data_IF_688535509369
#
_entry.id   IF_688535509369
#
_cell.length_a   1.000
_cell.length_b   1.000
_cell.length_c   1.000
_cell.angle_alpha   90.00
_cell.angle_beta   90.00
_cell.angle_gamma   90.00
#
_symmetry.space_group_name_H-M   'P 1'
#
loop_
_entity.id
_entity.type
_entity.pdbx_description
1 polymer ?
#
# COMPACT_ATOMS: atom_id res chain seq x y z
N UNK A 1 -16.89 5.50 -20.00
CA UNK A 1 -18.49 6.20 -19.59
C UNK A 1 -17.99 7.40 -18.86
N UNK A 2 -18.34 8.61 -19.06
CA UNK A 2 -18.44 9.99 -18.00
C UNK A 2 -19.34 9.75 -17.17
N UNK A 3 -18.75 9.73 -15.43
CA UNK A 3 -19.11 9.71 -14.53
C UNK A 3 -19.92 10.49 -14.40
N UNK A 4 -21.51 10.96 -14.23
CA UNK A 4 -22.28 11.62 -14.26
C UNK A 4 -22.51 12.18 -13.11
N UNK A 5 -21.69 12.13 -11.85
CA UNK A 5 -21.79 12.17 -10.48
C UNK A 5 -21.29 13.40 -9.56
N UNK A 6 -21.58 14.39 -8.97
CA UNK A 6 -20.32 15.11 -8.50
C UNK A 6 -19.39 14.71 -7.33
N UNK A 7 -18.15 14.86 -7.48
CA UNK A 7 -17.43 14.47 -6.81
C UNK A 7 -16.40 15.63 -5.86
N UNK A 8 -15.93 14.86 -5.00
CA UNK A 8 -15.02 15.97 -3.80
C UNK A 8 -14.33 15.42 -3.45
N UNK A 9 -12.89 16.15 -3.52
CA UNK A 9 -11.47 15.92 -3.37
C UNK A 9 -11.13 16.33 -2.12
N UNK A 10 -10.40 15.73 -1.28
CA UNK A 10 -10.11 16.40 -0.02
C UNK A 10 -8.72 16.27 0.30
N UNK A 11 -7.81 17.27 0.02
CA UNK A 11 -6.92 17.16 0.18
C UNK A 11 -5.84 16.78 -0.57
N UNK A 12 -5.28 18.36 -1.45
CA UNK A 12 -5.15 18.13 -2.59
C UNK A 12 -3.42 18.66 -2.32
N UNK A 13 -2.93 17.87 -1.41
CA UNK A 13 -1.39 17.87 -1.63
C UNK A 13 -0.39 16.79 -2.50
N UNK A 14 0.70 16.15 -1.94
CA UNK A 14 1.66 15.93 -3.63
C UNK A 14 1.27 14.79 -4.16
N UNK A 15 0.41 14.02 -3.54
CA UNK A 15 -0.56 13.10 -4.06
C UNK A 15 -1.74 13.51 -4.56
N UNK A 16 -2.72 14.05 -3.67
CA UNK A 16 -4.04 14.66 -4.23
C UNK A 16 -4.18 15.81 -5.14
N UNK A 17 -3.16 16.09 -5.29
CA UNK A 17 -3.40 17.33 -6.75
C UNK A 17 -3.17 16.71 -7.87
N UNK A 18 -2.35 16.11 -8.67
CA UNK A 18 -2.28 15.19 -9.29
C UNK A 18 -3.71 14.21 -9.66
N UNK A 19 -3.80 13.53 -8.66
CA UNK A 19 -5.12 12.83 -8.81
C UNK A 19 -6.23 13.47 -9.19
N UNK A 20 -6.51 14.68 -8.32
CA UNK A 20 -7.92 15.33 -8.74
C UNK A 20 -7.75 16.34 -10.39
N UNK A 21 -5.99 16.03 -10.38
CA UNK A 21 -6.72 16.96 -11.84
C UNK A 21 -6.70 15.85 -12.54
N UNK A 22 -6.50 14.51 -12.73
CA UNK A 22 -7.30 13.96 -13.66
C UNK A 22 -8.37 13.68 -13.98
N UNK A 23 -8.64 13.69 -12.84
CA UNK A 23 -10.85 13.71 -12.89
C UNK A 23 -10.94 15.14 -13.60
N UNK A 24 -10.74 16.18 -13.08
CA UNK A 24 -10.95 17.55 -13.72
C UNK A 24 -11.02 17.29 -15.19
N UNK A 25 -9.35 16.75 -15.18
CA UNK A 25 -9.18 16.88 -16.83
C UNK A 25 -10.52 15.82 -18.22
N UNK A 26 -10.52 14.72 -17.07
CA UNK A 26 -11.53 13.50 -17.59
C UNK A 26 -13.27 14.23 -18.04
N UNK A 27 -13.17 15.55 -17.30
CA UNK A 27 -15.12 15.94 -17.24
C UNK A 27 -15.42 15.68 -16.49
N UNK A 28 -15.19 14.70 -15.40
CA UNK A 28 -15.83 14.72 -13.63
C UNK A 28 -15.91 16.04 -13.50
N UNK A 29 -17.03 16.28 -12.70
CA UNK A 29 -17.65 17.81 -12.23
C UNK A 29 -16.82 17.45 -10.24
N UNK A 30 -15.70 18.25 -10.20
CA UNK A 30 -15.38 18.08 -9.25
C UNK A 30 -15.26 19.46 -8.13
N UNK A 31 -14.96 19.37 -6.97
CA UNK A 31 -15.35 20.36 -6.04
C UNK A 31 -14.22 19.59 -5.02
N UNK A 32 -13.42 20.80 -4.83
CA UNK A 32 -11.96 20.38 -4.09
C UNK A 32 -12.17 21.26 -2.98
N UNK A 33 -11.45 20.68 -1.97
CA UNK A 33 -10.97 21.09 -0.35
C UNK A 33 -9.31 20.76 -0.03
N UNK A 34 -8.53 21.76 0.65
CA UNK A 34 -7.89 21.62 1.58
C UNK A 34 -7.70 22.87 2.47
N UNK A 35 -6.54 22.30 3.57
CA UNK A 35 -6.90 23.06 4.33
C UNK A 35 -5.72 24.57 4.12
N UNK A 36 -5.10 24.36 3.39
CA UNK A 36 -4.63 25.31 2.54
C UNK A 36 -4.70 25.63 1.46
N UNK A 37 -5.67 27.40 1.56
CA UNK A 37 -6.65 27.92 0.68
C UNK A 37 -5.44 28.24 -0.59
N UNK A 38 -4.15 28.77 -0.69
CA UNK A 38 -3.21 28.73 -1.79
C UNK A 38 -3.81 27.72 -2.46
N UNK A 39 -3.34 25.83 -2.45
CA UNK A 39 -3.86 25.14 -3.23
C UNK A 39 -4.68 24.85 -3.55
N UNK A 40 -5.73 25.13 -3.54
CA UNK A 40 -6.89 25.29 -3.73
C UNK A 40 -7.63 26.06 -4.68
N UNK A 41 -6.97 27.54 -4.23
CA UNK A 41 -7.16 28.76 -5.16
C UNK A 41 -6.45 28.44 -6.04
N UNK A 42 -5.19 27.55 -6.59
CA UNK A 42 -3.85 27.45 -7.48
C UNK A 42 -4.89 26.45 -8.36
N UNK A 43 -5.21 25.03 -7.78
CA UNK A 43 -6.29 23.98 -8.58
C UNK A 43 -7.37 24.38 -9.54
N UNK A 44 -8.17 25.36 -8.82
CA UNK A 44 -9.44 25.90 -9.54
C UNK A 44 -9.01 26.91 -10.31
N UNK A 45 -7.83 27.69 -10.29
CA UNK A 45 -7.21 28.53 -11.33
C UNK A 45 -6.52 27.61 -12.86
N UNK A 46 -6.38 26.51 -12.67
CA UNK A 46 -5.81 25.94 -13.65
C UNK A 46 -7.17 24.80 -14.17
N UNK A 47 -7.58 24.03 -13.45
CA UNK A 47 -8.60 23.28 -13.90
C UNK A 47 -9.91 23.76 -13.66
N UNK A 48 -11.30 22.82 -14.16
CA UNK A 48 -12.21 23.28 -14.49
C UNK A 48 -13.07 22.47 -12.94
N UNK A 49 -12.94 23.02 -11.81
CA UNK A 49 -13.02 22.70 -10.24
C UNK A 49 -13.59 23.75 -9.63
N UNK A 50 -14.28 23.28 -8.95
CA UNK A 50 -15.08 24.10 -7.72
C UNK A 50 -14.18 23.95 -6.20
N UNK A 51 -14.24 25.24 -5.39
CA UNK A 51 -13.43 24.98 -4.30
C UNK A 51 -14.86 24.94 -2.84
N UNK A 52 -14.74 24.30 -2.12
CA UNK A 52 -15.18 24.48 -1.05
C UNK A 52 -14.74 25.27 0.02
N UNK A 53 -15.02 25.81 0.79
CA UNK A 53 -14.68 26.70 2.26
C UNK A 53 -14.74 25.34 3.54
N UNK A 54 -15.39 24.80 3.86
CA UNK A 54 -15.74 23.49 4.88
C UNK A 54 -15.76 22.35 4.18
N UNK A 55 -15.41 21.33 4.92
CA UNK A 55 -15.64 19.79 4.62
C UNK A 55 -17.34 19.83 4.90
N UNK A 56 -17.95 20.49 5.10
CA UNK A 56 -19.41 20.21 5.42
C UNK A 56 -19.96 20.71 4.01
N UNK A 57 -19.49 21.79 3.39
CA UNK A 57 -20.05 22.63 2.14
C UNK A 57 -19.70 21.38 0.99
N UNK A 58 -18.61 20.65 0.86
CA UNK A 58 -17.74 19.98 0.35
C UNK A 58 -18.75 18.67 0.33
N UNK A 59 -19.11 18.26 1.47
CA UNK A 59 -19.78 17.02 1.13
C UNK A 59 -21.47 16.84 0.75
N UNK A 60 -21.98 18.21 1.45
CA UNK A 60 -23.55 18.79 0.90
C UNK A 60 -23.49 18.43 -0.44
N UNK A 61 -22.34 19.24 -1.37
CA UNK A 61 -22.21 19.43 -3.04
C UNK A 61 -22.06 18.23 -3.56
N UNK A 62 -21.42 17.12 -2.90
CA UNK A 62 -21.14 16.27 -3.50
C UNK A 62 -21.98 14.72 -3.09
N UNK A 63 -21.68 13.64 -4.60
CA UNK A 63 -22.48 12.60 -4.19
C UNK A 63 -20.89 11.36 -3.84
N UNK A 64 -20.01 11.42 -4.11
CA UNK A 64 -19.08 10.41 -3.87
C UNK A 64 -17.73 11.34 -2.88
N UNK A 65 -16.98 11.63 -2.20
CA UNK A 65 -16.04 11.91 -1.65
C UNK A 65 -15.10 11.46 -1.53
N UNK A 66 -13.70 11.61 -1.90
CA UNK A 66 -12.38 11.04 -1.97
C UNK A 66 -11.83 11.87 -1.30
N UNK A 67 -11.01 10.91 0.22
CA UNK A 67 -10.01 11.87 1.22
C UNK A 67 -8.93 11.27 0.45
N UNK A 68 -7.57 12.00 0.18
CA UNK A 68 -6.55 11.21 0.39
C UNK A 68 -5.45 12.41 0.98
N UNK A 69 -5.37 12.17 2.68
CA UNK A 69 -4.54 12.63 3.83
C UNK A 69 -3.80 12.06 4.11
N UNK A 70 -2.98 12.77 4.90
CA UNK A 70 -1.20 12.28 5.45
C UNK A 70 -1.33 10.38 6.65
N UNK A 71 -2.92 10.48 7.03
CA UNK A 71 -2.67 9.13 7.69
C UNK A 71 -4.48 9.10 7.81
N UNK A 72 -4.44 7.93 8.98
CA UNK A 72 -6.38 7.62 9.08
C UNK A 72 -6.75 8.07 10.46
N UNK A 73 -5.68 8.45 11.39
CA UNK A 73 -6.44 9.61 12.38
C UNK A 73 -6.51 10.62 11.45
N UNK A 74 -6.17 11.66 10.56
CA UNK A 74 -6.41 13.11 10.08
C UNK A 74 -7.45 12.54 9.42
N UNK A 75 -7.97 11.38 8.57
CA UNK A 75 -8.64 10.23 7.56
C UNK A 75 -10.42 10.77 8.83
N UNK A 76 -10.18 10.29 10.23
CA UNK A 76 -11.05 9.88 11.02
C UNK A 76 -11.85 11.52 11.88
N UNK A 77 -10.25 12.25 11.79
CA UNK A 77 -10.91 13.97 11.82
C UNK A 77 -11.75 14.56 11.07
N UNK A 78 -11.21 14.36 10.17
CA UNK A 78 -11.94 15.00 8.81
C UNK A 78 -13.62 14.58 8.58
N UNK A 79 -14.08 12.90 8.80
CA UNK A 79 -14.45 12.65 8.47
C UNK A 79 -15.88 12.65 9.83
N UNK A 80 -15.67 12.60 11.32
CA UNK A 80 -16.03 12.61 12.05
C UNK A 80 -16.30 14.07 13.02
N UNK A 81 -15.44 14.42 13.15
CA UNK A 81 -15.10 16.18 13.87
C UNK A 81 -14.79 15.55 15.05
N UNK A 82 -13.81 16.20 15.50
CA UNK A 82 -13.65 15.72 17.11
C UNK A 82 -13.34 17.58 17.91
N UNK A 83 -14.36 17.41 18.89
CA UNK A 83 -14.12 18.75 19.75
C UNK A 83 -15.14 19.71 18.92
N UNK A 84 -16.19 19.85 18.06
CA UNK A 84 -16.85 20.68 17.60
C UNK A 84 -15.98 21.42 16.33
N UNK A 85 -15.35 20.65 15.63
CA UNK A 85 -14.91 21.00 14.42
C UNK A 85 -15.58 20.64 13.23
N UNK A 86 -15.72 21.24 12.26
CA UNK A 86 -16.18 21.27 10.74
C UNK A 86 -15.54 19.56 10.19
N UNK A 87 -16.59 18.73 9.68
CA UNK A 87 -16.65 17.99 9.20
C UNK A 87 -17.28 17.21 8.01
N UNK A 88 -16.66 16.08 7.06
CA UNK A 88 -17.70 15.65 6.34
C UNK A 88 -18.89 15.33 6.29
N UNK A 89 -19.09 14.60 8.08
CA UNK A 89 -20.48 14.16 8.16
C UNK A 89 -21.20 15.25 8.79
N UNK A 90 -21.04 16.31 8.77
CA UNK A 90 -22.28 17.38 8.95
C UNK A 90 -22.74 17.58 7.36
N UNK A 91 -21.86 17.34 6.72
CA UNK A 91 -23.17 17.30 4.51
C UNK A 91 -23.10 15.98 4.22
N UNK A 92 -22.15 14.56 4.88
CA UNK A 92 -22.83 13.35 4.11
C UNK A 92 -24.24 12.71 4.66
N UNK A 93 -25.03 12.74 3.52
CA UNK A 93 -26.04 12.06 3.82
C UNK A 93 -26.79 10.45 3.90
N UNK A 94 -27.37 9.95 3.73
CA UNK A 94 -27.87 8.37 3.62
C UNK A 94 -27.35 8.28 2.10
N UNK A 95 -26.37 7.30 1.51
CA UNK A 95 -26.53 6.72 -0.17
C UNK A 95 -25.27 7.64 -0.68
N UNK A 96 -24.58 8.58 -0.29
CA UNK A 96 -23.19 9.56 -0.28
C UNK A 96 -22.25 8.13 -0.16
N UNK A 97 -21.23 7.99 -0.87
CA UNK A 97 -19.88 7.38 -0.49
C UNK A 97 -18.98 8.29 -0.45
N UNK A 98 -18.45 7.12 0.51
CA UNK A 98 -16.71 8.17 0.98
C UNK A 98 -15.68 6.82 0.64
N UNK A 99 -14.74 7.28 -0.17
CA UNK A 99 -13.75 6.60 -0.98
C UNK A 99 -12.42 6.99 -0.26
N UNK A 100 -12.33 5.92 0.78
CA UNK A 100 -10.74 6.95 1.62
C UNK A 100 -8.88 6.37 0.55
N UNK A 101 -8.55 6.87 -0.11
CA UNK A 101 -7.44 6.78 -0.83
C UNK A 101 -5.88 6.78 -0.15
N UNK A 102 -6.28 7.61 1.48
CA UNK A 102 -5.25 7.36 1.87
C UNK A 102 -4.23 6.51 2.13
N UNK A 103 -3.17 6.15 3.02
CA UNK A 103 -2.80 5.06 3.76
C UNK A 103 -3.42 5.31 5.27
N UNK A 104 -3.82 4.43 5.74
CA UNK A 104 -4.95 4.74 6.80
C UNK A 104 -4.94 2.55 7.39
N UNK A 105 -4.83 3.03 8.85
CA UNK A 105 -4.74 1.39 9.33
C UNK A 105 -6.00 0.73 9.27
N UNK A 106 -5.96 -0.43 8.69
CA UNK A 106 -7.27 -1.39 8.41
C UNK A 106 -8.43 -1.51 8.99
N UNK A 107 -7.98 -1.30 10.69
CA UNK A 107 -8.56 -1.43 12.06
C UNK A 107 -9.62 0.21 11.93
N UNK A 108 -8.77 1.33 11.64
CA UNK A 108 -9.57 2.61 11.93
C UNK A 108 -10.10 2.61 10.83
N UNK A 109 -10.38 2.19 9.62
CA UNK A 109 -10.92 1.82 8.33
C UNK A 109 -12.10 1.62 8.66
N UNK A 110 -12.24 -0.16 9.47
CA UNK A 110 -13.48 -0.51 10.24
C UNK A 110 -14.31 -0.09 10.53
N UNK A 111 -13.54 0.53 11.72
CA UNK A 111 -13.88 1.23 12.85
C UNK A 111 -14.90 2.32 12.36
N UNK A 112 -14.66 3.12 11.30
CA UNK A 112 -15.22 4.38 10.83
C UNK A 112 -16.36 4.37 9.82
N UNK A 113 -15.80 2.51 9.05
CA UNK A 113 -17.24 1.92 8.15
C UNK A 113 -18.26 1.47 8.98
N UNK A 114 -17.76 1.04 10.21
CA UNK A 114 -19.26 0.74 10.90
C UNK A 114 -20.00 2.06 11.26
N UNK A 115 -19.31 2.81 11.37
CA UNK A 115 -19.95 3.89 11.97
C UNK A 115 -20.62 4.73 10.55
N UNK A 116 -20.40 4.86 9.48
CA UNK A 116 -20.68 5.35 8.63
C UNK A 116 -21.81 4.47 7.91
N UNK A 117 -21.71 3.21 8.03
CA UNK A 117 -22.88 2.38 7.36
C UNK A 117 -24.12 2.61 8.18
N UNK A 118 -24.40 2.87 9.62
CA UNK A 118 -25.16 3.57 10.79
C UNK A 118 -26.09 4.44 9.94
N UNK A 119 -24.89 5.29 9.41
CA UNK A 119 -25.58 6.57 9.05
C UNK A 119 -26.63 5.92 7.59
N UNK A 120 -26.38 5.11 6.94
CA UNK A 120 -26.47 4.40 5.62
C UNK A 120 -25.63 5.26 4.68
N UNK A 121 -24.26 5.89 5.23
CA UNK A 121 -23.24 6.23 4.02
C UNK A 121 -22.17 5.14 3.14
N UNK A 122 -21.68 5.20 2.99
CA UNK A 122 -21.16 3.91 2.23
C UNK A 122 -19.28 3.98 2.32
N UNK A 123 -18.93 3.43 2.21
CA UNK A 123 -17.45 3.47 2.32
C UNK A 123 -16.73 2.60 1.66
N UNK A 124 -15.71 2.70 1.46
CA UNK A 124 -14.20 2.20 0.08
C UNK A 124 -12.98 2.31 0.75
N UNK A 125 -12.15 1.49 1.37
CA UNK A 125 -11.17 1.81 1.17
C UNK A 125 -9.92 1.60 0.09
N UNK A 126 -9.22 2.82 -1.00
CA UNK A 126 -9.02 2.65 -1.84
C UNK A 126 -7.32 3.56 -2.33
N UNK A 127 -6.32 2.54 -1.20
CA UNK A 127 -4.78 3.40 -1.10
C UNK A 127 -4.37 2.97 -2.40
N UNK A 128 -3.39 3.91 -3.22
CA UNK A 128 -3.12 4.33 -4.36
C UNK A 128 -1.33 3.49 -4.15
N UNK A 129 -0.53 3.35 -5.39
CA UNK A 129 0.57 2.84 -5.29
C UNK A 129 1.17 3.66 -6.53
N UNK A 130 2.58 3.87 -6.82
CA UNK A 130 3.22 4.32 -7.94
C UNK A 130 3.80 5.68 -8.06
N UNK A 131 2.97 6.72 -6.92
CA UNK A 131 4.03 7.58 -6.40
C UNK A 131 3.20 9.13 -7.36
N UNK A 132 3.74 10.37 -7.04
CA UNK A 132 3.36 11.28 -7.81
C UNK A 132 3.55 11.52 -9.78
N UNK A 133 4.35 10.18 -9.82
CA UNK A 133 4.56 10.43 -11.49
C UNK A 133 3.45 9.61 -12.12
N UNK A 134 3.06 8.21 -11.49
CA UNK A 134 2.10 7.79 -11.98
C UNK A 134 0.68 8.53 -11.67
N UNK A 135 0.45 8.91 -10.55
CA UNK A 135 -0.34 9.93 -10.30
C UNK A 135 -0.73 10.90 -11.27
N UNK A 136 -0.01 11.36 -11.77
CA UNK A 136 0.42 12.49 -13.04
C UNK A 136 -0.48 11.94 -14.14
N UNK A 137 0.13 10.36 -14.10
CA UNK A 137 -0.29 10.09 -15.56
C UNK A 137 -1.58 9.42 -15.86
N UNK A 138 -2.13 9.34 -14.58
CA UNK A 138 -3.46 8.68 -14.28
C UNK A 138 -3.15 7.02 -14.44
N UNK A 139 -1.57 6.79 -14.08
CA UNK A 139 -1.44 5.14 -13.95
C UNK A 139 -1.04 4.84 -12.87
N UNK A 140 -1.88 4.52 -11.70
CA UNK A 140 -1.87 4.61 -10.09
C UNK A 140 -2.31 2.66 -10.20
N UNK A 141 -1.39 2.27 -9.36
CA UNK A 141 -2.26 1.06 -8.99
C UNK A 141 -2.96 1.13 -7.79
N UNK A 142 -4.39 0.78 -7.50
CA UNK A 142 -5.01 0.80 -6.58
C UNK A 142 -5.61 -0.65 -5.76
N UNK A 143 -5.63 -0.56 -4.96
CA UNK A 143 -5.90 -1.69 -4.03
C UNK A 143 -7.18 -1.79 -3.18
N UNK A 144 -8.46 -1.97 -3.72
CA UNK A 144 -9.96 -1.77 -2.90
C UNK A 144 -10.60 -2.55 -2.38
N UNK A 145 -10.58 -2.45 -1.14
CA UNK A 145 -11.66 -2.51 -0.04
C UNK A 145 -12.93 -2.64 0.31
N UNK A 146 -14.20 -3.66 -0.30
CA UNK A 146 -15.29 -2.86 -0.08
C UNK A 146 -16.30 -3.57 -0.22
N UNK A 147 -17.81 -3.01 -0.41
CA UNK A 147 -18.86 -3.96 -0.94
C UNK A 147 -18.46 -3.47 -2.38
N UNK A 148 -18.60 -4.79 -2.69
CA UNK A 148 -18.21 -4.92 -4.59
C UNK A 148 -19.47 -4.23 -5.34
N UNK A 149 -20.41 -4.16 -5.17
CA UNK A 149 -21.88 -2.93 -6.30
C UNK A 149 -21.29 -1.78 -5.78
N UNK A 150 -20.30 -1.24 -5.08
CA UNK A 150 -20.13 0.36 -4.92
C UNK A 150 -19.15 0.70 -5.36
N UNK A 151 -17.84 -0.79 -5.19
CA UNK A 151 -16.50 -0.39 -6.09
C UNK A 151 -17.09 -0.76 -7.50
N UNK A 152 -18.00 -1.36 -8.25
CA UNK A 152 -18.23 -1.04 -9.76
C UNK A 152 -18.68 0.26 -9.75
N UNK A 153 -19.76 0.85 -9.04
CA UNK A 153 -20.58 2.12 -9.05
C UNK A 153 -18.93 3.19 -9.46
N UNK A 154 -18.16 2.80 -8.60
CA UNK A 154 -16.96 3.38 -8.73
C UNK A 154 -15.71 3.69 -9.55
N UNK A 155 -15.99 2.65 -10.17
CA UNK A 155 -14.74 1.93 -11.17
C UNK A 155 -14.53 3.23 -12.57
N UNK A 156 -15.36 4.16 -12.92
CA UNK A 156 -15.39 5.02 -13.83
C UNK A 156 -14.46 6.03 -13.40
N UNK A 157 -14.28 6.18 -11.60
CA UNK A 157 -13.29 7.26 -11.18
C UNK A 157 -12.27 6.52 -10.96
N UNK A 158 -12.00 5.22 -10.44
CA UNK A 158 -10.32 4.29 -10.24
C UNK A 158 -9.83 4.42 -11.57
N UNK A 159 -10.64 4.38 -12.60
CA UNK A 159 -10.10 3.71 -14.50
C UNK A 159 -9.27 5.38 -14.71
N UNK A 160 -10.05 6.80 -14.39
CA UNK A 160 -9.62 7.98 -14.68
C UNK A 160 -7.83 7.96 -13.76
N UNK A 161 -7.91 7.63 -12.55
CA UNK A 161 -6.34 7.90 -11.81
C UNK A 161 -5.65 6.57 -12.06
N UNK A 162 -6.18 5.40 -12.53
CA UNK A 162 -5.55 4.31 -12.31
C UNK A 162 -5.09 3.44 -13.20
N UNK A 163 -4.14 2.13 -13.58
CA UNK A 163 -3.84 1.43 -14.75
C UNK A 163 -4.53 0.30 -13.72
N UNK A 164 -4.28 -0.11 -13.00
CA UNK A 164 -5.18 -1.43 -12.32
C UNK A 164 -5.25 -1.05 -11.06
N UNK A 165 -6.81 -1.71 -10.95
CA UNK A 165 -7.54 -1.93 -9.46
C UNK A 165 -7.79 -3.00 -9.08
N UNK A 166 -7.30 -3.43 -8.40
CA UNK A 166 -7.17 -4.83 -7.64
C UNK A 166 -8.27 -4.93 -6.25
N UNK A 167 -9.33 -5.44 -6.88
CA UNK A 167 -10.12 -5.73 -5.19
C UNK A 167 -9.50 -6.87 -4.35
N UNK A 168 -9.49 -6.30 -3.52
CA UNK A 168 -8.74 -7.01 -2.28
C UNK A 168 -9.88 -7.71 -0.91
N UNK A 169 -11.14 -7.39 -1.09
CA UNK A 169 -11.78 -8.31 -0.46
C UNK A 169 -12.56 -7.28 0.22
N UNK A 170 -13.63 -7.50 1.71
CA UNK A 170 -14.16 -6.40 2.54
C UNK A 170 -13.16 -5.11 3.01
N UNK A 171 -14.09 -4.04 3.72
CA UNK A 171 -13.80 -2.70 3.93
C UNK A 171 -12.35 -2.95 4.83
N UNK A 172 -10.89 -2.24 4.33
CA UNK A 172 -10.05 -2.76 5.33
C UNK A 172 -8.83 -3.71 4.95
N UNK A 173 -9.48 -4.21 3.27
CA UNK A 173 -8.94 -4.94 2.58
C UNK A 173 -7.67 -4.00 1.88
N UNK A 174 -7.94 -3.58 1.32
CA UNK A 174 -7.04 -2.59 0.18
C UNK A 174 -6.10 -1.56 1.26
N UNK A 175 -6.49 -1.10 2.29
CA UNK A 175 -5.64 -0.92 3.57
C UNK A 175 -4.64 -1.71 4.12
N UNK A 176 -4.87 -3.17 4.00
CA UNK A 176 -4.28 -4.25 4.81
C UNK A 176 -3.21 -3.76 3.48
N UNK A 177 -3.57 -5.01 2.22
CA UNK A 177 -2.74 -5.02 1.16
C UNK A 177 -1.61 -3.60 1.33
N UNK A 178 -1.70 -2.30 1.43
CA UNK A 178 -0.93 -1.24 0.91
C UNK A 178 0.18 -1.12 2.33
N UNK A 179 -0.20 -1.91 3.26
CA UNK A 179 0.75 -1.58 4.19
C UNK A 179 1.43 -2.48 4.16
N UNK A 180 1.12 -3.92 3.54
CA UNK A 180 1.88 -5.04 3.64
C UNK A 180 2.83 -5.13 2.53
N UNK A 181 2.12 -4.59 1.25
CA UNK A 181 3.30 -4.39 0.45
C UNK A 181 4.17 -2.99 0.62
N UNK A 182 3.80 -1.96 1.17
CA UNK A 182 4.45 -1.27 2.28
C UNK A 182 6.05 -1.67 2.87
N UNK A 183 5.45 -2.63 3.66
CA UNK A 183 5.81 -3.27 4.24
C UNK A 183 7.19 -4.66 4.05
N UNK A 184 6.63 -5.00 2.68
CA UNK A 184 8.11 -5.51 2.04
C UNK A 184 9.08 -5.30 0.90
N UNK A 185 8.51 -3.55 0.46
CA UNK A 185 9.65 -2.76 0.05
C UNK A 185 10.47 -2.13 0.81
N UNK A 186 10.17 -1.80 1.90
CA UNK A 186 10.96 -1.02 3.07
C UNK A 186 11.76 -2.22 3.29
N UNK A 187 11.80 -3.42 4.10
CA UNK A 187 12.33 -4.59 4.11
C UNK A 187 13.41 -4.87 2.73
N UNK A 188 12.84 -5.00 1.95
CA UNK A 188 13.94 -5.49 0.58
C UNK A 188 14.55 -4.06 0.03
N UNK A 189 14.13 -2.94 0.63
CA UNK A 189 15.46 -1.85 0.44
C UNK A 189 16.34 -1.84 1.28
N UNK A 190 16.34 -2.05 2.64
CA UNK A 190 17.61 -2.20 3.76
C UNK A 190 18.21 -3.69 3.27
N UNK A 191 17.72 -4.70 2.85
CA UNK A 191 18.40 -5.52 2.43
C UNK A 191 19.59 -5.40 1.08
N UNK A 192 19.02 -4.54 -0.23
CA UNK A 192 19.81 -4.13 -0.76
C UNK A 192 20.86 -3.09 -0.64
N UNK A 193 20.59 -2.03 0.13
CA UNK A 193 21.76 -1.12 1.06
C UNK A 193 22.51 -1.68 1.49
N UNK A 194 22.24 -2.96 2.64
CA UNK A 194 23.06 -3.96 3.46
C UNK A 194 24.15 -4.70 2.65
N UNK A 195 23.21 -5.24 1.79
CA UNK A 195 24.12 -6.55 0.48
C UNK A 195 25.57 -5.57 -0.34
N UNK A 196 25.27 -4.21 -0.55
CA UNK A 196 25.62 -3.70 -1.34
C UNK A 196 26.95 -2.66 -0.60
N UNK A 197 26.20 -2.43 0.20
CA UNK A 197 27.39 -1.69 1.03
C UNK A 197 28.94 -2.54 2.12
N UNK A 198 28.23 -4.18 2.25
CA UNK A 198 29.04 -5.39 2.71
C UNK A 198 30.06 -5.25 1.31
N UNK A 199 29.14 -5.65 0.19
CA UNK A 199 30.11 -5.62 -0.75
C UNK A 199 31.34 -5.31 -1.04
N UNK A 200 30.77 -3.52 -1.30
CA UNK A 200 31.50 -2.79 -1.58
C UNK A 200 32.63 -2.83 -0.64
N UNK A 201 32.70 -3.29 1.13
CA UNK A 201 33.81 -3.08 1.27
C UNK A 201 34.89 -4.33 1.62
N UNK A 202 34.08 -5.61 0.98
CA UNK A 202 35.07 -6.54 -0.04
C UNK A 202 35.49 -5.86 -1.16
N UNK A 203 35.05 -4.93 -1.54
CA UNK A 203 36.27 -4.65 -2.83
C UNK A 203 35.16 -4.59 -4.26
N UNK A 204 33.91 -5.74 -3.65
CA UNK A 204 33.57 -5.54 -5.37
C UNK A 204 32.88 -4.32 -5.90
N UNK A 205 32.60 -4.36 -7.75
CA UNK A 205 32.42 -3.12 -7.73
C UNK A 205 31.12 -2.82 -8.01
N UNK A 206 30.22 -2.06 -7.71
CA UNK A 206 29.41 -1.64 -7.36
C UNK A 206 27.97 -1.66 -8.38
N UNK A 207 28.49 -1.81 -9.64
CA UNK A 207 27.78 -1.57 -11.31
C UNK A 207 28.02 -3.24 -11.22
N UNK A 208 28.46 -3.72 -11.42
CA UNK A 208 28.88 -5.07 -11.62
C UNK A 208 27.86 -5.72 -10.23
N UNK A 209 27.30 -5.47 -9.32
CA UNK A 209 26.70 -6.10 -8.28
C UNK A 209 25.27 -5.49 -8.20
N UNK A 210 24.84 -4.89 -9.16
CA UNK A 210 23.87 -4.35 -9.32
C UNK A 210 23.31 -5.04 -10.51
N UNK A 211 23.87 -5.29 -11.77
CA UNK A 211 23.68 -6.00 -12.75
C UNK A 211 23.33 -7.32 -12.35
N UNK A 212 24.31 -8.03 -11.54
CA UNK A 212 24.40 -9.04 -11.19
C UNK A 212 22.63 -9.78 -10.30
N UNK A 213 22.76 -8.68 -9.23
CA UNK A 213 21.47 -8.66 -8.62
C UNK A 213 19.92 -8.48 -9.39
N UNK A 214 19.63 -7.53 -10.32
CA UNK A 214 18.97 -7.18 -11.33
C UNK A 214 18.35 -8.91 -11.94
N UNK A 215 19.43 -9.69 -12.33
CA UNK A 215 19.24 -11.31 -12.76
C UNK A 215 19.03 -12.16 -11.96
N UNK A 216 19.62 -12.08 -10.88
CA UNK A 216 19.40 -13.13 -10.06
C UNK A 216 18.28 -12.56 -9.31
N UNK A 217 17.94 -11.73 -8.24
CA UNK A 217 16.87 -11.73 -7.26
C UNK A 217 15.62 -10.96 -7.53
N UNK A 218 15.96 -9.84 -8.42
CA UNK A 218 14.66 -9.06 -8.86
C UNK A 218 13.99 -9.41 -10.27
N UNK A 219 14.89 -10.34 -11.23
CA UNK A 219 14.65 -10.74 -12.62
C UNK A 219 14.09 -12.37 -12.60
N UNK A 220 14.88 -13.29 -12.47
CA UNK A 220 14.58 -14.87 -12.84
C UNK A 220 14.10 -15.40 -12.02
N UNK A 221 14.90 -14.99 -10.38
CA UNK A 221 15.01 -15.69 -9.00
C UNK A 221 14.36 -15.09 -8.15
N UNK A 222 13.18 -14.06 -8.47
CA UNK A 222 12.08 -13.28 -8.04
C UNK A 222 11.47 -14.13 -6.72
N UNK A 223 11.81 -14.18 -5.64
CA UNK A 223 11.20 -15.13 -4.47
C UNK A 223 9.67 -14.87 -4.14
N UNK A 224 9.08 -14.68 -4.73
CA UNK A 224 7.55 -13.95 -5.01
C UNK A 224 7.41 -15.39 -5.99
N UNK A 225 7.43 -15.56 -7.01
CA UNK A 225 7.42 -16.38 -7.95
C UNK A 225 7.87 -17.51 -8.32
N UNK A 226 9.32 -17.60 -7.64
CA UNK A 226 10.22 -19.10 -7.62
C UNK A 226 9.73 -19.79 -6.36
N UNK A 227 9.41 -19.00 -5.27
CA UNK A 227 9.09 -19.74 -3.77
C UNK A 227 7.80 -19.48 -3.55
N UNK A 228 7.52 -18.66 -3.24
CA UNK A 228 6.45 -18.40 -2.40
C UNK A 228 4.83 -19.10 -3.39
N UNK A 229 4.61 -18.85 -4.73
CA UNK A 229 3.29 -18.80 -5.48
C UNK A 229 4.46 -20.47 -5.83
N UNK A 230 4.94 -20.86 -6.11
CA UNK A 230 5.69 -22.45 -7.15
C UNK A 230 5.65 -23.43 -5.68
N UNK A 231 5.39 -22.80 -5.01
CA UNK A 231 6.34 -23.87 -3.76
C UNK A 231 5.67 -24.03 -2.40
N UNK A 232 5.65 -22.92 -1.72
CA UNK A 232 4.70 -22.47 -0.60
C UNK A 232 3.26 -22.67 -0.71
N UNK A 233 2.92 -21.45 -1.43
CA UNK A 233 1.09 -21.83 -1.60
C UNK A 233 0.66 -22.85 -2.50
N UNK A 234 1.27 -23.85 -3.54
CA UNK A 234 1.21 -24.66 -3.86
C UNK A 234 1.32 -25.92 -3.17
N UNK A 235 1.53 -25.74 -1.66
CA UNK A 235 2.39 -26.96 -0.70
C UNK A 235 3.59 -27.97 -1.00
N UNK A 236 4.09 -27.55 -2.33
CA UNK A 236 4.72 -28.27 -2.82
C UNK A 236 6.48 -29.05 -2.36
N UNK A 237 6.84 -27.66 -1.47
CA UNK A 237 7.79 -27.79 -0.44
C UNK A 237 9.25 -28.27 -1.15
N UNK A 238 9.84 -27.75 -2.63
CA UNK A 238 10.26 -28.51 -3.35
C UNK A 238 11.53 -27.18 -3.93
N UNK A 239 12.00 -26.81 -3.94
CA UNK A 239 12.64 -25.19 -4.61
C UNK A 239 13.94 -26.03 -4.78
N UNK A 240 14.87 -27.52 -4.14
CA UNK A 240 15.84 -27.99 -4.72
C UNK A 240 16.85 -27.23 -3.40
N UNK A 241 16.74 -26.38 -2.77
CA UNK A 241 17.90 -25.87 -1.79
C UNK A 241 17.64 -26.39 -0.23
N UNK A 242 17.95 -26.91 0.14
CA UNK A 242 18.05 -27.24 2.02
C UNK A 242 18.34 -25.91 2.70
N UNK A 243 17.32 -26.01 4.14
CA UNK A 243 17.29 -25.08 4.99
C UNK A 243 18.48 -24.89 5.46
N UNK A 244 19.68 -25.58 5.67
CA UNK A 244 20.50 -25.69 6.10
C UNK A 244 22.28 -24.80 5.40
N UNK A 245 21.85 -25.17 3.82
CA UNK A 245 22.26 -24.35 3.30
C UNK A 245 22.41 -23.06 3.01
N UNK A 246 20.75 -22.67 2.54
CA UNK A 246 20.39 -21.07 3.39
C UNK A 246 21.06 -20.41 4.24
N UNK A 247 20.95 -20.88 5.06
CA UNK A 247 21.29 -20.93 6.72
C UNK A 247 22.49 -20.25 6.74
N UNK A 248 23.54 -21.57 6.49
CA UNK A 248 25.13 -21.27 6.60
C UNK A 248 25.45 -19.94 5.38
N UNK A 249 24.80 -19.82 4.12
CA UNK A 249 25.03 -18.51 3.40
C UNK A 249 25.33 -17.11 4.19
N UNK A 250 23.51 -17.52 4.83
CA UNK A 250 23.49 -15.84 5.66
C UNK A 250 24.21 -15.71 6.46
N UNK A 251 24.98 -16.88 6.98
CA UNK A 251 25.46 -16.52 8.65
C UNK A 251 26.71 -16.39 8.16
N UNK A 252 27.06 -17.17 7.04
CA UNK A 252 29.18 -16.42 6.15
C UNK A 252 28.84 -14.74 5.72
N UNK A 253 27.58 -14.40 5.46
CA UNK A 253 27.49 -12.94 5.20
C UNK A 253 26.93 -12.06 6.83
N UNK A 254 26.73 -12.55 7.68
CA UNK A 254 26.60 -11.96 8.81
C UNK A 254 28.42 -11.77 9.75
N UNK A 255 29.23 -13.19 9.33
CA UNK A 255 30.47 -13.16 10.12
C UNK A 255 31.60 -11.88 9.21
N UNK A 256 31.11 -12.12 7.77
CA UNK A 256 31.73 -10.96 7.10
C UNK A 256 31.41 -9.71 7.66
N UNK A 257 30.36 -9.34 7.56
CA UNK A 257 29.75 -8.09 7.93
C UNK A 257 30.61 -7.51 9.24
N UNK A 258 30.27 -8.69 10.34
CA UNK A 258 31.21 -8.55 11.73
C UNK A 258 32.26 -8.04 11.59
N UNK A 259 33.30 -9.05 10.66
CA UNK A 259 34.79 -8.87 10.42
C UNK A 259 34.90 -7.91 9.82
N UNK A 260 34.13 -6.82 8.61
CA UNK A 260 34.34 -5.68 8.26
C UNK A 260 34.02 -4.36 9.12
N UNK A 261 33.36 -4.63 10.44
CA UNK A 261 32.61 -3.48 11.15
C UNK A 261 31.64 -2.98 10.32
N UNK A 262 30.65 -3.72 9.39
CA UNK A 262 30.00 -3.15 8.82
C UNK A 262 28.17 -3.30 9.41
N UNK A 263 27.69 -2.03 9.78
CA UNK A 263 26.48 -1.70 10.54
C UNK A 263 25.31 -2.69 9.73
N UNK A 264 24.98 -3.94 9.99
CA UNK A 264 24.14 -4.77 9.27
C UNK A 264 22.90 -5.22 10.12
N UNK A 265 21.87 -4.81 10.67
CA UNK A 265 21.11 -5.81 11.48
C UNK A 265 20.26 -6.31 11.13
N UNK A 266 19.77 -6.01 9.76
CA UNK A 266 18.60 -6.78 9.01
C UNK A 266 19.65 -8.58 8.82
N UNK A 267 20.79 -8.34 8.36
CA UNK A 267 21.45 -9.83 7.84
C UNK A 267 21.25 -10.20 9.00
N UNK A 268 21.82 -9.72 10.41
CA UNK A 268 22.00 -10.33 11.81
C UNK A 268 20.59 -11.12 12.45
N UNK A 269 19.46 -10.00 12.37
CA UNK A 269 18.09 -10.41 12.23
C UNK A 269 17.45 -11.90 11.57
N UNK A 270 17.97 -11.47 10.26
CA UNK A 270 17.71 -12.94 9.02
C UNK A 270 18.15 -13.83 9.89
N UNK A 271 19.53 -13.86 10.02
CA UNK A 271 20.24 -15.05 9.88
C UNK A 271 19.87 -15.67 11.76
N UNK A 272 19.48 -15.26 12.94
CA UNK A 272 19.14 -15.47 14.23
C UNK A 272 17.64 -16.54 13.91
N UNK A 273 16.74 -15.53 12.74
CA UNK A 273 15.52 -16.15 12.22
C UNK A 273 15.10 -17.54 11.62
N UNK A 274 16.38 -17.38 10.92
CA UNK A 274 17.14 -18.94 9.90
C UNK A 274 17.13 -19.94 10.74
N UNK A 275 17.65 -19.69 11.98
CA UNK A 275 18.46 -20.34 12.97
C UNK A 275 17.34 -21.03 13.88
N UNK A 276 16.57 -20.32 13.98
CA UNK A 276 15.47 -20.46 14.84
C UNK A 276 14.56 -21.63 14.30
N UNK A 277 14.06 -21.33 12.82
CA UNK A 277 13.19 -22.04 12.39
C UNK A 277 13.98 -23.18 11.85
N UNK A 278 14.96 -23.33 11.18
CA UNK A 278 16.03 -24.83 10.97
C UNK A 278 15.71 -25.17 12.14
N UNK A 279 15.95 -24.87 13.39
CA UNK A 279 15.71 -25.92 14.71
C UNK A 279 14.21 -26.62 14.98
N UNK A 280 13.16 -25.83 14.80
CA UNK A 280 12.03 -26.19 14.63
C UNK A 280 11.72 -27.08 13.19
N UNK A 281 12.07 -26.64 12.55
CA UNK A 281 11.29 -27.63 10.88
C UNK A 281 12.48 -28.68 10.75
N UNK A 282 13.91 -28.66 11.00
CA UNK A 282 14.68 -29.31 10.20
C UNK A 282 15.42 -29.53 9.46
N UNK A 283 17.09 -29.31 9.46
CA UNK A 283 17.83 -28.85 8.46
C UNK A 283 18.23 -29.41 6.86
N UNK A 284 17.44 -30.59 6.68
CA UNK A 284 17.64 -31.19 5.54
C UNK A 284 16.24 -30.67 5.10
N UNK A 285 15.03 -30.10 5.70
CA UNK A 285 13.89 -29.70 4.84
C UNK A 285 14.72 -28.51 3.81
N UNK A 286 13.83 -28.66 2.71
CA UNK A 286 13.66 -27.47 1.74
C UNK A 286 13.40 -26.13 2.27
N UNK A 287 13.81 -25.17 1.82
CA UNK A 287 14.25 -23.66 2.40
C UNK A 287 13.00 -23.09 2.69
N UNK A 288 12.33 -24.09 1.40
CA UNK A 288 10.41 -23.35 1.75
C UNK A 288 9.82 -23.39 2.38
N UNK A 289 9.99 -24.67 3.54
CA UNK A 289 9.41 -25.07 4.67
C UNK A 289 9.71 -24.07 5.82
N UNK A 290 10.07 -22.86 5.57
CA UNK A 290 10.52 -22.56 6.80
C UNK A 290 9.21 -21.36 6.76
N UNK A 291 8.34 -21.33 5.84
CA UNK A 291 6.61 -20.89 6.10
C UNK A 291 5.97 -21.56 7.06
N UNK A 292 6.46 -23.25 7.23
CA UNK A 292 5.73 -24.22 8.53
C UNK A 292 5.52 -23.26 9.40
N UNK A 293 6.93 -22.74 9.88
CA UNK A 293 7.22 -21.93 10.90
C UNK A 293 6.10 -20.63 11.51
N UNK A 294 6.19 -19.91 10.53
CA UNK A 294 5.10 -18.81 10.90
C UNK A 294 3.92 -19.00 10.78
N UNK A 295 3.64 -20.16 9.76
CA UNK A 295 2.60 -20.36 9.54
C UNK A 295 1.95 -21.30 11.41
N UNK A 296 2.54 -21.59 11.74
CA UNK A 296 2.28 -22.55 13.11
C UNK A 296 2.09 -21.68 13.91
N UNK A 297 3.18 -20.40 14.59
CA UNK A 297 3.02 -19.14 15.07
C UNK A 297 2.29 -18.67 15.23
N UNK A 298 1.20 -18.16 13.77
CA UNK A 298 0.20 -17.44 13.42
C UNK A 298 -0.99 -17.92 13.34
N UNK A 299 -1.00 -19.27 13.43
CA UNK A 299 -2.37 -19.73 13.40
C UNK A 299 -2.66 -19.83 11.58
N UNK A 300 -2.12 -19.42 10.77
CA UNK A 300 -2.12 -18.72 9.31
C UNK A 300 -1.21 -20.01 8.38
N UNK A 301 -2.31 -20.68 7.99
CA UNK A 301 -2.04 -21.56 6.50
C UNK A 301 -1.78 -21.12 5.11
N UNK A 302 -0.97 -20.60 4.29
CA UNK A 302 -0.45 -20.35 3.24
C UNK A 302 -0.73 -21.23 2.30
N UNK A 303 -1.78 -21.52 1.69
CA UNK A 303 -2.11 -22.79 0.55
C UNK A 303 -3.37 -21.49 -0.25
N UNK A 304 -3.15 -21.44 -1.65
CA UNK A 304 -4.26 -21.56 -2.40
C UNK A 304 -5.29 -22.22 -2.93
#
# INVERSE_FOLDING_TARGET
MKFEKEVGFVGIGKMGYPMAAQLANSGVSLTVFDMDLDRTNKFVGEYDAKSATSLSELAEAVDVVITMLPDGEIVKQAVLGEGNTDCLLDGLIPGKILIDSSTSSPLQTQFLAKKLKKLKIKMLDAPVAGGVVFASNGSLDITVGGAQDVIEFCMPIFDIMGKSVIYCGDIGSGHAMKILNNFINANSLISFIEALTIGKRIGLDLEQMINSMKLATTGRNNPLEKKVISQILSRKFNSGMAMELLSKDIRILSEVADHLGCTAPLISQCNNLWDIAKKEIGNLEDQTNIAKYWEEKNSAKLEL
#
